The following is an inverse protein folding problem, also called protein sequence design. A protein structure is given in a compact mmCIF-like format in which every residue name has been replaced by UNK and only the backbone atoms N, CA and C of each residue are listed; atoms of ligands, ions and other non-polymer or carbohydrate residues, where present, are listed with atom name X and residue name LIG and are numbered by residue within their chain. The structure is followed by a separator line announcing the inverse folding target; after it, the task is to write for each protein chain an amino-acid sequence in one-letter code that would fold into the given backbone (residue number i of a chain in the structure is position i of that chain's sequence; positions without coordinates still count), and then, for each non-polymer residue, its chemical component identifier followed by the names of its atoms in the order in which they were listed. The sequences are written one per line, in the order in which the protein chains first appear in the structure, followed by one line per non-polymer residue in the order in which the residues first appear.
data_IF_979594767087
#
_entry.id   IF_979594767087
#
_cell.length_a   1.000
_cell.length_b   1.000
_cell.length_c   1.000
_cell.angle_alpha   90.00
_cell.angle_beta   90.00
_cell.angle_gamma   90.00
#
_symmetry.space_group_name_H-M   'P 1'
#
loop_
_entity.id
_entity.type
_entity.pdbx_description
1 polymer ?
#
# COMPACT_ATOMS: atom_id res chain seq x y z
N UNK A 1 -1.49 -16.19 -26.42
CA UNK A 1 -2.49 -15.35 -25.52
C UNK A 1 -1.37 -14.80 -24.22
N UNK A 2 -1.03 -13.97 -24.01
CA UNK A 2 -0.36 -13.18 -22.77
C UNK A 2 -1.55 -13.30 -21.73
N UNK A 3 -1.28 -13.81 -20.30
CA UNK A 3 -2.35 -13.53 -19.48
C UNK A 3 -2.36 -11.92 -19.03
N UNK A 4 -3.82 -11.79 -18.96
CA UNK A 4 -4.00 -10.13 -18.81
C UNK A 4 -3.57 -9.54 -17.60
N UNK A 5 -2.78 -8.28 -18.28
CA UNK A 5 -2.30 -7.63 -16.77
C UNK A 5 -1.85 -7.98 -15.82
N UNK A 6 -0.63 -8.87 -15.70
CA UNK A 6 0.07 -8.52 -13.99
C UNK A 6 0.13 -7.66 -13.56
N UNK A 7 -0.01 -6.77 -12.63
CA UNK A 7 0.61 -5.88 -12.12
C UNK A 7 1.37 -6.20 -10.80
N UNK A 8 2.84 -5.37 -10.88
CA UNK A 8 3.82 -6.29 -9.50
C UNK A 8 2.43 -5.69 -8.31
N UNK A 9 2.99 -5.90 -7.30
CA UNK A 9 2.52 -6.16 -5.95
C UNK A 9 2.42 -4.22 -5.74
N UNK A 10 1.55 -3.53 -5.17
CA UNK A 10 2.22 -2.82 -4.07
C UNK A 10 2.38 -2.77 -3.04
N UNK A 11 3.83 -1.82 -2.65
CA UNK A 11 4.30 -2.01 -1.61
C UNK A 11 3.09 -1.38 -0.39
N UNK A 12 3.50 -2.15 1.23
CA UNK A 12 2.09 -2.07 1.95
C UNK A 12 3.25 -1.21 3.19
N UNK A 13 3.08 -0.12 3.45
CA UNK A 13 3.95 0.38 4.55
C UNK A 13 2.77 0.95 5.83
N UNK A 14 2.93 0.14 7.01
CA UNK A 14 2.88 0.59 8.00
C UNK A 14 3.68 2.07 8.92
N UNK A 15 2.51 2.94 8.90
CA UNK A 15 3.42 4.15 9.35
C UNK A 15 3.31 4.66 10.53
N UNK A 16 2.22 4.11 11.20
CA UNK A 16 1.60 3.59 12.38
C UNK A 16 1.91 2.04 13.18
N UNK A 17 1.68 2.32 14.34
CA UNK A 17 1.83 1.38 15.31
C UNK A 17 0.47 0.82 15.26
N UNK A 18 -0.10 -0.70 14.39
CA UNK A 18 -1.29 -1.29 14.75
C UNK A 18 -0.94 -2.26 14.90
N UNK A 19 -2.26 -2.82 15.61
CA UNK A 19 -2.90 -4.32 15.90
C UNK A 19 -2.26 -5.24 14.66
N UNK A 20 -1.53 -6.02 15.13
CA UNK A 20 -1.24 -7.26 13.98
C UNK A 20 -2.67 -8.02 13.74
N UNK A 21 -3.63 -8.36 14.26
CA UNK A 21 -4.91 -8.61 13.28
C UNK A 21 -4.98 -7.59 12.95
N UNK A 22 -5.51 -6.37 13.04
CA UNK A 22 -6.11 -5.06 11.57
C UNK A 22 -5.12 -5.46 10.33
N UNK A 23 -3.62 -5.40 10.64
CA UNK A 23 -3.07 -5.99 9.26
C UNK A 23 -3.26 -7.17 8.92
N UNK A 24 -3.26 -8.33 9.62
CA UNK A 24 -3.79 -9.56 8.64
C UNK A 24 -4.80 -9.61 7.93
N UNK A 25 -6.20 -8.84 8.70
CA UNK A 25 -7.89 -8.89 8.08
C UNK A 25 -7.58 -7.75 6.94
N UNK A 26 -6.75 -6.81 6.93
CA UNK A 26 -6.29 -5.89 5.95
C UNK A 26 -5.69 -6.52 4.74
N UNK A 27 -4.61 -7.36 4.78
CA UNK A 27 -4.05 -8.68 3.75
C UNK A 27 -5.48 -9.23 2.99
N UNK A 28 -5.59 -10.04 4.34
CA UNK A 28 -6.87 -10.79 3.99
C UNK A 28 -7.87 -10.47 2.83
N UNK A 29 -8.57 -9.38 3.52
CA UNK A 29 -9.41 -9.09 2.53
C UNK A 29 -8.60 -8.35 0.71
N UNK A 30 -7.16 -7.88 1.31
CA UNK A 30 -6.73 -7.52 -0.24
C UNK A 30 -7.36 -8.80 -1.48
N UNK A 31 -6.49 -9.50 -0.76
CA UNK A 31 -6.23 -11.17 -1.74
C UNK A 31 -7.59 -11.43 -1.99
N UNK A 32 -8.91 -11.53 -1.34
CA UNK A 32 -9.86 -11.68 -1.63
C UNK A 32 -10.96 -10.60 -2.48
N UNK A 33 -10.31 -9.28 -2.96
CA UNK A 33 -11.09 -8.47 -3.34
C UNK A 33 -10.09 -8.48 -5.12
N UNK A 34 -10.98 -9.14 -5.55
CA UNK A 34 -10.90 -8.63 -7.43
C UNK A 34 -10.26 -7.34 -8.03
N UNK A 35 -10.60 -6.20 -6.99
CA UNK A 35 -10.07 -5.11 -7.63
C UNK A 35 -8.75 -4.13 -7.03
N UNK A 36 -7.78 -4.98 -6.30
CA UNK A 36 -6.69 -4.14 -5.47
C UNK A 36 -5.56 -5.22 -6.22
N UNK A 37 -4.11 -4.57 -6.51
CA UNK A 37 -3.47 -5.57 -6.70
C UNK A 37 -2.95 -6.02 -5.51
N UNK A 38 -2.51 -7.20 -5.25
CA UNK A 38 -1.45 -7.69 -4.00
C UNK A 38 -1.06 -6.93 -3.39
N UNK A 39 -1.26 -6.91 -2.43
CA UNK A 39 -0.42 -5.81 -1.10
C UNK A 39 0.85 -6.62 -0.65
N UNK A 40 2.25 -6.38 -0.18
CA UNK A 40 3.20 -6.45 0.13
C UNK A 40 4.06 -5.78 0.97
N UNK A 41 3.63 -6.40 2.51
CA UNK A 41 3.94 -5.54 3.37
C UNK A 41 5.25 -5.78 3.66
N UNK A 42 5.70 -3.98 3.85
CA UNK A 42 7.26 -4.07 3.55
C UNK A 42 7.63 -4.23 5.37
N UNK A 43 8.59 -5.29 5.43
CA UNK A 43 9.04 -5.46 6.76
C UNK A 43 11.00 -5.49 7.11
N UNK A 44 11.32 -4.53 5.61
CA UNK A 44 12.60 -4.20 5.86
C UNK A 44 13.18 -3.15 4.74
N UNK A 45 13.72 -2.35 5.50
CA UNK A 45 14.34 -1.05 4.74
C UNK A 45 15.10 -1.07 3.73
N UNK A 46 15.63 -2.52 3.32
CA UNK A 46 16.40 -2.66 2.21
C UNK A 46 16.88 -3.99 1.29
N UNK A 47 15.07 -3.88 1.03
CA UNK A 47 14.68 -4.68 -0.15
C UNK A 47 15.06 -6.02 0.15
N UNK A 48 15.74 -7.00 1.44
CA UNK A 48 16.16 -7.84 1.48
C UNK A 48 14.78 -8.62 1.04
N UNK A 49 14.05 -8.78 1.58
CA UNK A 49 12.73 -9.57 1.99
C UNK A 49 11.51 -9.35 0.72
N UNK A 50 12.15 -8.27 0.23
CA UNK A 50 11.27 -7.62 -1.06
C UNK A 50 10.98 -9.01 -2.49
N UNK A 51 9.94 -9.06 -3.15
CA UNK A 51 9.29 -9.51 -4.38
C UNK A 51 10.69 -9.62 -5.26
N UNK A 52 11.56 -10.61 -5.96
CA UNK A 52 12.25 -10.16 -7.20
C UNK A 52 11.53 -10.39 -8.67
N UNK A 53 12.47 -9.79 -9.44
CA UNK A 53 12.03 -10.18 -11.02
C UNK A 53 12.16 -11.16 -11.39
N UNK A 54 11.39 -12.69 -11.41
CA UNK A 54 11.70 -13.62 -11.73
C UNK A 54 10.60 -13.35 -12.93
N UNK A 55 11.70 -14.08 -14.54
CA UNK A 55 10.93 -14.43 -15.88
C UNK A 55 9.70 -15.03 -15.61
N UNK A 56 8.51 -14.86 -16.03
CA UNK A 56 7.49 -15.62 -16.30
C UNK A 56 6.95 -16.28 -14.72
N UNK A 57 7.26 -15.29 -13.96
CA UNK A 57 6.68 -15.51 -12.58
C UNK A 57 5.64 -14.31 -12.36
N UNK A 58 4.48 -14.55 -11.64
CA UNK A 58 3.91 -13.46 -10.86
C UNK A 58 4.01 -13.43 -9.62
N UNK A 59 4.90 -12.83 -9.11
CA UNK A 59 4.91 -12.22 -7.44
C UNK A 59 3.65 -12.20 -7.08
N UNK A 60 3.64 -12.48 -5.74
CA UNK A 60 2.15 -12.74 -4.85
C UNK A 60 2.29 -11.25 -3.44
N UNK A 61 1.19 -10.67 -3.21
CA UNK A 61 1.82 -10.28 -1.95
C UNK A 61 2.29 -11.01 -0.63
N UNK A 62 1.91 -10.20 0.56
CA UNK A 62 2.64 -10.88 1.84
C UNK A 62 1.05 -11.79 2.02
N UNK A 63 1.38 -13.11 2.37
CA UNK A 63 0.33 -13.97 2.89
C UNK A 63 -0.04 -13.89 4.62
N UNK A 64 -1.33 -14.11 4.89
CA UNK A 64 -1.27 -13.19 6.64
C UNK A 64 -1.35 -14.89 6.31
N UNK A 65 -0.78 -15.16 8.06
CA UNK A 65 -0.49 -14.09 9.50
C UNK A 65 1.13 -14.02 9.05
N UNK A 66 0.63 -12.63 9.35
CA UNK A 66 2.37 -11.82 9.28
C UNK A 66 3.17 -12.34 10.82
N UNK A 67 4.65 -12.32 10.57
CA UNK A 67 5.28 -12.54 12.03
C UNK A 67 4.71 -12.28 13.26
N UNK A 68 5.00 -12.65 14.32
CA UNK A 68 4.03 -12.31 15.44
C UNK A 68 5.72 -11.09 16.22
N UNK A 69 6.72 -11.67 15.51
CA UNK A 69 7.90 -10.49 15.98
C UNK A 69 7.87 -9.09 14.56
N UNK A 70 6.88 -9.34 13.75
CA UNK A 70 6.71 -8.34 12.81
C UNK A 70 6.49 -6.84 13.33
N UNK A 71 7.97 -5.63 13.28
CA UNK A 71 7.36 -4.53 13.43
C UNK A 71 8.04 -3.77 12.04
N UNK A 72 7.13 -2.80 12.24
CA UNK A 72 7.03 -1.83 11.07
C UNK A 72 8.54 -0.79 10.78
N UNK A 73 9.15 -1.17 10.40
CA UNK A 73 10.68 -0.01 9.97
C UNK A 73 10.39 1.21 9.70
N UNK A 74 9.12 2.00 8.64
CA UNK A 74 8.34 2.94 8.52
C UNK A 74 7.43 4.05 9.03
N UNK A 75 7.40 2.94 10.64
CA UNK A 75 6.83 3.92 11.94
C UNK A 75 7.07 5.25 11.98
N UNK A 76 6.33 6.27 12.08
CA UNK A 76 6.43 7.87 12.39
C UNK A 76 7.67 8.40 10.26
N UNK A 77 7.38 7.50 9.85
CA UNK A 77 8.17 7.67 8.59
C UNK A 77 6.89 8.71 7.89
N UNK A 78 7.60 9.64 6.78
CA UNK A 78 6.48 10.69 6.03
C UNK A 78 6.32 10.08 4.78
N UNK A 79 4.98 10.68 4.16
CA UNK A 79 5.02 9.66 2.41
C UNK A 79 6.34 10.49 1.45
N UNK A 80 6.72 11.67 1.74
CA UNK A 80 8.04 11.76 1.29
C UNK A 80 9.12 10.42 1.08
N UNK A 81 9.46 9.83 2.36
CA UNK A 81 10.61 8.59 2.47
C UNK A 81 10.01 7.75 1.95
N UNK A 82 8.81 7.39 1.70
CA UNK A 82 8.16 5.85 1.24
C UNK A 82 8.38 6.48 -0.05
N UNK A 83 8.01 7.64 -0.50
CA UNK A 83 8.44 7.83 -2.13
C UNK A 83 9.91 7.73 -2.53
N UNK A 84 10.81 8.34 -1.81
CA UNK A 84 12.26 7.88 -1.74
C UNK A 84 12.72 6.70 -1.81
N UNK A 85 12.22 5.83 -0.95
CA UNK A 85 12.17 4.73 -0.95
C UNK A 85 11.62 3.10 -2.16
N UNK A 86 10.77 3.83 -2.53
CA UNK A 86 9.66 3.19 -3.75
C UNK A 86 10.85 3.66 -4.79
N UNK A 87 11.09 4.77 -5.03
CA UNK A 87 12.28 5.21 -5.86
C UNK A 87 13.57 5.13 -6.43
N UNK A 88 13.69 4.56 -4.76
CA UNK A 88 15.13 4.01 -4.85
C UNK A 88 15.45 2.71 -4.92
N UNK A 89 14.77 1.78 -5.38
CA UNK A 89 14.35 0.43 -5.75
C UNK A 89 15.24 0.10 -6.66
N UNK A 90 15.99 -0.69 -5.99
CA UNK A 90 16.89 -1.75 -6.80
C UNK A 90 15.97 -2.44 -8.46
N UNK A 91 16.55 -2.06 -9.57
CA UNK A 91 16.09 -2.95 -10.71
C UNK A 91 14.99 -4.37 -11.08
N UNK A 92 15.93 -5.27 -9.88
CA UNK A 92 15.50 -6.44 -9.91
C UNK A 92 14.26 -6.22 -8.87
N UNK A 93 14.13 -5.38 -7.73
CA UNK A 93 12.64 -5.51 -7.43
C UNK A 93 11.19 -5.64 -7.78
N UNK A 94 10.54 -6.03 -7.92
CA UNK A 94 9.26 -6.40 -8.33
C UNK A 94 8.15 -5.80 -7.46
N UNK A 95 8.17 -4.42 -7.52
CA UNK A 95 7.16 -3.67 -6.76
C UNK A 95 6.41 -2.68 -7.97
N UNK A 96 5.30 -2.55 -7.94
CA UNK A 96 4.80 -0.98 -7.83
C UNK A 96 5.84 0.24 -8.33
N UNK A 97 5.93 1.02 -9.59
CA UNK A 97 6.66 1.59 -9.03
C UNK A 97 6.15 3.49 -9.17
N UNK A 98 4.32 3.22 -9.50
CA UNK A 98 3.92 4.52 -9.67
C UNK A 98 2.84 4.52 -8.35
N UNK A 99 2.87 3.46 -7.51
CA UNK A 99 1.19 3.45 -6.72
C UNK A 99 1.98 2.18 -5.38
N UNK A 100 1.49 2.98 -4.47
CA UNK A 100 2.11 2.14 -3.00
C UNK A 100 0.54 2.70 -2.04
N UNK A 101 0.66 1.86 -0.98
CA UNK A 101 -0.64 1.80 0.15
C UNK A 101 0.34 1.93 1.36
N UNK A 102 -0.55 2.83 1.79
CA UNK A 102 -0.04 3.20 3.81
C UNK A 102 -1.16 2.41 4.49
N UNK A 103 -0.69 2.65 5.77
CA UNK A 103 -2.07 1.99 6.79
C UNK A 103 -1.43 3.20 8.35
N UNK A 104 -2.28 4.11 8.19
CA UNK A 104 -2.48 5.06 8.79
C UNK A 104 -3.46 4.46 10.29
N UNK A 105 -3.61 5.68 11.35
CA UNK A 105 -4.46 5.58 12.37
C UNK A 105 -5.67 5.08 11.96
N UNK A 106 -6.43 5.28 10.98
CA UNK A 106 -7.66 4.86 10.56
C UNK A 106 -7.82 3.92 9.70
N UNK A 107 -7.07 3.00 9.64
CA UNK A 107 -7.38 1.54 9.85
C UNK A 107 -7.51 0.32 11.06
N UNK A 108 -8.02 1.41 12.35
CA UNK A 108 -8.18 0.79 13.37
C UNK A 108 -9.89 1.32 13.51
N UNK A 109 -10.37 2.00 12.47
CA UNK A 109 -11.75 2.61 12.76
C UNK A 109 -12.56 1.77 12.86
N UNK A 110 -13.56 1.78 13.60
CA UNK A 110 -14.73 1.38 13.62
C UNK A 110 -15.74 0.85 12.84
N UNK A 111 -15.53 -0.22 12.23
CA UNK A 111 -16.79 -0.44 11.34
C UNK A 111 -15.69 -1.16 9.72
N UNK A 112 -14.72 -0.29 9.48
CA UNK A 112 -14.36 -0.31 8.07
C UNK A 112 -12.62 0.04 8.20
N UNK A 113 -12.48 -1.20 8.02
CA UNK A 113 -10.74 -1.74 7.25
C UNK A 113 -10.14 -0.55 6.55
N UNK A 114 -9.35 0.27 6.70
CA UNK A 114 -9.59 0.99 5.27
C UNK A 114 -7.96 0.80 5.14
N UNK A 115 -7.59 1.41 3.80
CA UNK A 115 -6.37 1.76 3.63
C UNK A 115 -5.78 2.57 2.48
N UNK A 116 -4.88 3.41 2.64
CA UNK A 116 -4.76 4.61 1.69
C UNK A 116 -3.94 4.16 0.68
N UNK A 117 -4.31 4.18 -0.34
CA UNK A 117 -3.33 4.26 -1.85
C UNK A 117 -2.66 5.53 -2.37
N UNK A 118 -1.48 5.81 -2.38
CA UNK A 118 -1.26 6.61 -2.84
C UNK A 118 -0.40 6.79 -3.63
N UNK A 119 0.26 7.45 -4.98
CA UNK A 119 0.62 7.93 -6.03
C UNK A 119 2.20 8.42 -5.85
N UNK A 120 3.18 8.10 -6.82
CA UNK A 120 3.96 8.21 -6.91
C UNK A 120 4.29 9.25 -8.02
N UNK A 121 3.65 10.46 -7.69
CA UNK A 121 3.39 11.42 -9.05
C UNK A 121 5.17 12.17 -9.01
N UNK A 122 5.00 12.62 -10.13
CA UNK A 122 6.23 13.12 -11.06
C UNK A 122 6.70 14.45 -10.18
N UNK A 123 7.93 15.12 -9.97
CA UNK A 123 8.22 15.73 -8.98
C UNK A 123 7.91 17.22 -8.70
N UNK A 124 6.24 17.69 -9.84
CA UNK A 124 5.44 19.28 -9.89
C UNK A 124 4.03 18.87 -9.37
N UNK A 125 3.50 17.48 -8.82
CA UNK A 125 2.29 17.31 -8.53
C UNK A 125 2.29 16.93 -7.03
N UNK A 126 1.41 17.36 -6.40
CA UNK A 126 0.96 17.15 -5.04
C UNK A 126 0.43 15.64 -4.97
N UNK A 127 0.95 14.58 -3.94
CA UNK A 127 0.26 12.97 -3.52
C UNK A 127 -1.06 13.27 -3.67
N UNK A 128 -1.41 12.95 -4.81
CA UNK A 128 -3.07 12.70 -4.75
C UNK A 128 -3.08 10.93 -3.61
N UNK A 129 -4.23 11.07 -2.53
CA UNK A 129 -4.56 10.02 -1.01
C UNK A 129 -5.65 9.66 -1.93
N UNK A 130 -5.93 8.81 -2.28
CA UNK A 130 -7.25 7.89 -2.13
C UNK A 130 -7.50 6.82 -1.01
N UNK A 131 -8.44 7.17 -0.35
CA UNK A 131 -9.07 5.99 0.31
C UNK A 131 -9.27 4.98 -0.10
N UNK A 132 -9.26 3.54 0.04
CA UNK A 132 -9.77 2.72 -0.14
C UNK A 132 -11.12 1.61 1.02
N UNK A 133 -11.84 1.93 1.02
CA UNK A 133 -12.69 1.17 2.31
C UNK A 133 -13.06 -0.17 1.31
N UNK A 134 -12.75 -1.24 2.42
CA UNK A 134 -13.10 -2.35 2.26
C UNK A 134 -14.38 -2.87 3.05
N UNK A 135 -15.70 -2.65 2.16
CA UNK A 135 -16.82 -2.70 2.79
C UNK A 135 -17.26 -4.09 2.52
N UNK A 136 -18.32 -4.61 3.00
CA UNK A 136 -18.98 -6.29 3.01
C UNK A 136 -19.23 -6.12 1.42
N UNK A 137 -18.38 -7.12 0.19
CA UNK A 137 -19.14 -7.24 -1.15
C UNK A 137 -18.49 -6.18 -2.15
N UNK A 138 -17.55 -5.33 -1.88
CA UNK A 138 -16.71 -4.90 -2.56
C UNK A 138 -15.90 -2.98 -2.23
N UNK A 139 -14.52 -3.19 -2.94
CA UNK A 139 -13.73 -2.10 -2.63
C UNK A 139 -14.40 -0.73 -2.95
N UNK A 140 -14.76 -0.07 -1.97
CA UNK A 140 -15.15 1.71 -2.36
C UNK A 140 -14.20 2.34 -2.73
N UNK A 141 -13.20 3.14 -3.48
CA UNK A 141 -12.46 4.23 -3.45
C UNK A 141 -13.32 5.67 -3.30
N UNK A 142 -12.35 6.97 -2.46
CA UNK A 142 -12.84 8.05 -1.97
C UNK A 142 -11.54 8.79 -2.25
N UNK A 143 -11.63 9.88 -3.12
CA UNK A 143 -10.52 10.67 -3.23
C UNK A 143 -10.41 12.20 -2.37
N UNK A 144 -9.57 12.36 -2.09
CA UNK A 144 -9.66 13.24 -1.13
C UNK A 144 -8.76 14.46 -1.79
N UNK A 145 -9.82 15.33 -2.46
CA UNK A 145 -9.77 17.09 -2.49
C UNK A 145 -9.55 17.49 -1.16
N UNK A 146 -8.55 18.10 -1.12
CA UNK A 146 -8.02 19.12 0.24
C UNK A 146 -8.84 20.32 -0.39
N UNK A 147 -10.63 20.14 0.03
CA UNK A 147 -11.31 21.65 -0.37
C UNK A 147 -10.26 22.56 0.05
N UNK A 148 -10.04 23.38 -0.87
CA UNK A 148 -9.34 25.15 -0.04
C UNK A 148 -10.50 25.54 0.53
N UNK A 149 -10.64 26.39 1.77
CA UNK A 149 -11.35 27.04 2.22
C UNK A 149 -11.59 28.14 1.48
N UNK A 150 -12.87 28.58 0.23
CA UNK A 150 -12.69 29.67 0.06
C UNK A 150 -12.85 31.01 0.91
N UNK A 151 -12.00 31.71 1.35
CA UNK A 151 -11.89 33.02 2.08
C UNK A 151 -12.72 33.91 1.33
N UNK A 152 -14.06 33.86 1.76
CA UNK A 152 -14.54 35.06 1.43
C UNK A 152 -14.65 36.32 1.73
N UNK A 153 -13.70 37.15 1.81
CA UNK A 153 -13.92 38.86 2.55
C UNK A 153 -14.88 38.87 2.47
#
# INVERSE_FOLDING_TARGET
MAPKGVSPPFALFAVVNLEKQVINKILQKAKSATSVNDLWLVSSSDYSDTPQKVPKKVNTGTDPPIPSTFQSPFINHKLSDLVQWLRSKPKNVDLDEHYFVILDAKAEGPGEESVVVCSVERPHERPVERIFEFLDGGCSSQVRGKAMPHGTR
#
